data_IF_672152035196
#
_entry.id   IF_672152035196
#
_cell.length_a   1.000
_cell.length_b   1.000
_cell.length_c   1.000
_cell.angle_alpha   90.00
_cell.angle_beta   90.00
_cell.angle_gamma   90.00
#
_symmetry.space_group_name_H-M   'P 1'
#
loop_
_entity.id
_entity.type
_entity.pdbx_description
1 polymer ?
#
# COMPACT_ATOMS: atom_id res chain seq x y z
N UNK A 1 9.83 16.13 -18.64
CA UNK A 1 9.89 15.44 -17.76
C UNK A 1 9.99 15.71 -16.55
N UNK A 2 9.15 15.26 -15.62
CA UNK A 2 9.04 15.76 -13.82
C UNK A 2 10.45 15.67 -12.85
N UNK A 3 10.63 16.97 -12.31
CA UNK A 3 12.05 17.00 -11.46
C UNK A 3 12.54 15.23 -10.87
N UNK A 4 11.54 14.88 -10.74
CA UNK A 4 11.26 13.66 -9.58
C UNK A 4 12.46 12.51 -10.86
N UNK A 5 12.64 12.77 -12.54
CA UNK A 5 13.18 11.92 -12.94
C UNK A 5 14.46 12.44 -12.94
N UNK A 6 14.86 13.35 -13.05
CA UNK A 6 16.50 13.49 -13.45
C UNK A 6 17.59 13.04 -12.10
N UNK A 7 18.18 12.88 -13.23
CA UNK A 7 19.57 12.12 -12.49
C UNK A 7 19.54 11.01 -11.33
N UNK A 8 17.89 10.11 -11.72
CA UNK A 8 17.65 8.93 -11.43
C UNK A 8 18.37 7.86 -12.03
N UNK A 9 18.93 6.99 -11.24
CA UNK A 9 19.59 5.95 -11.21
C UNK A 9 18.64 4.44 -11.27
N UNK A 10 18.55 3.75 -11.94
CA UNK A 10 18.13 2.27 -11.66
C UNK A 10 18.97 1.68 -10.62
N UNK A 11 18.27 0.77 -9.96
CA UNK A 11 18.68 0.06 -8.35
C UNK A 11 19.17 -1.10 -9.12
N UNK A 12 20.21 -1.80 -8.40
CA UNK A 12 21.05 -2.74 -8.81
C UNK A 12 20.90 -4.01 -8.32
N UNK A 13 20.28 -4.84 -9.27
CA UNK A 13 19.67 -5.84 -8.61
C UNK A 13 20.82 -6.98 -7.64
N UNK A 14 20.86 -7.67 -6.84
CA UNK A 14 20.93 -8.89 -6.47
C UNK A 14 20.39 -10.08 -6.55
N UNK A 15 20.62 -11.24 -6.07
CA UNK A 15 20.08 -12.22 -6.18
C UNK A 15 19.87 -12.66 -4.58
N UNK A 16 19.21 -13.71 -4.40
CA UNK A 16 18.42 -14.03 -2.75
C UNK A 16 19.69 -14.91 -2.33
N UNK A 17 20.51 -15.81 -3.52
CA UNK A 17 22.24 -15.95 -2.62
C UNK A 17 22.68 -14.86 -1.78
N UNK A 18 23.05 -13.89 -2.61
CA UNK A 18 23.81 -12.70 -1.78
C UNK A 18 23.15 -11.91 -1.32
N UNK A 19 21.47 -12.41 -1.07
CA UNK A 19 20.80 -11.47 0.31
C UNK A 19 21.19 -11.96 1.40
N UNK A 20 21.19 -12.97 1.00
CA UNK A 20 21.46 -14.44 2.24
C UNK A 20 22.94 -14.30 2.88
N UNK A 21 23.64 -13.48 2.35
CA UNK A 21 24.88 -13.84 2.82
C UNK A 21 25.42 -12.31 3.86
N UNK A 22 23.95 -11.98 4.68
CA UNK A 22 24.37 -10.83 5.64
C UNK A 22 24.81 -9.88 5.34
N UNK A 23 26.07 -9.63 4.32
CA UNK A 23 26.94 -8.26 4.16
C UNK A 23 26.25 -7.11 3.58
N UNK A 24 24.76 -6.49 3.41
CA UNK A 24 24.19 -5.81 3.17
C UNK A 24 24.36 -4.75 4.22
N UNK A 25 25.53 -4.17 3.55
CA UNK A 25 25.44 -2.71 4.12
C UNK A 25 24.53 -1.82 3.52
N UNK A 26 23.77 -1.37 4.87
CA UNK A 26 22.58 -0.31 4.21
C UNK A 26 22.70 0.78 3.71
N UNK A 27 22.36 1.34 2.77
CA UNK A 27 22.73 2.23 2.11
C UNK A 27 23.46 2.26 0.25
N UNK A 28 22.76 0.76 0.17
CA UNK A 28 23.22 1.17 -1.70
C UNK A 28 21.72 0.69 -1.94
N UNK A 29 21.70 1.89 -3.23
CA UNK A 29 20.47 1.45 -4.30
C UNK A 29 20.60 -0.22 -4.68
N UNK A 30 19.60 -1.08 -3.88
CA UNK A 30 19.90 -2.43 -4.52
C UNK A 30 18.50 -2.74 -3.97
N UNK A 31 17.91 -4.10 -4.85
CA UNK A 31 16.67 -4.90 -4.51
C UNK A 31 17.49 -6.00 -5.13
N UNK A 32 16.44 -7.35 -4.23
CA UNK A 32 16.26 -8.58 -4.79
C UNK A 32 15.60 -8.86 -6.07
N UNK A 33 16.73 -9.46 -7.04
CA UNK A 33 16.18 -10.17 -8.31
C UNK A 33 16.05 -11.44 -8.20
N UNK A 34 14.39 -12.10 -8.23
CA UNK A 34 14.19 -13.90 -7.72
C UNK A 34 12.76 -14.17 -8.24
N UNK A 35 12.45 -15.78 -8.47
CA UNK A 35 11.70 -15.72 -8.83
C UNK A 35 10.60 -15.87 -8.05
N UNK A 36 9.15 -16.12 -8.15
CA UNK A 36 8.01 -15.85 -7.13
C UNK A 36 8.43 -17.04 -6.25
N UNK A 37 8.69 -18.71 -6.48
CA UNK A 37 9.22 -19.07 -5.68
C UNK A 37 10.34 -18.82 -4.24
N UNK A 38 11.63 -18.45 -4.70
CA UNK A 38 12.22 -17.63 -4.29
C UNK A 38 11.78 -16.32 -3.35
N UNK A 39 10.89 -15.63 -3.75
CA UNK A 39 10.57 -14.50 -2.99
C UNK A 39 9.72 -15.13 -2.07
N UNK A 40 8.50 -16.14 -1.76
CA UNK A 40 7.74 -16.67 -0.91
C UNK A 40 8.78 -17.49 0.54
N UNK A 41 10.04 -17.66 -0.32
CA UNK A 41 10.82 -18.23 0.65
C UNK A 41 11.45 -16.90 1.57
N UNK A 42 11.78 -15.74 0.91
CA UNK A 42 12.33 -15.03 1.46
C UNK A 42 11.33 -13.77 2.74
N UNK A 43 9.77 -14.34 2.05
CA UNK A 43 9.15 -13.47 2.93
C UNK A 43 8.52 -14.49 4.02
N UNK A 44 8.48 -15.76 3.89
CA UNK A 44 8.22 -16.61 4.77
C UNK A 44 9.34 -16.64 6.55
N UNK A 45 10.58 -16.08 5.92
CA UNK A 45 11.05 -15.28 6.89
C UNK A 45 11.10 -14.28 7.81
N UNK A 46 9.93 -13.52 7.53
CA UNK A 46 9.76 -12.34 7.79
C UNK A 46 9.15 -11.00 6.98
N UNK A 47 9.53 -9.91 7.64
CA UNK A 47 9.82 -8.37 6.95
C UNK A 47 10.69 -8.39 5.83
N UNK A 48 11.21 -8.60 4.72
CA UNK A 48 12.70 -8.25 3.65
C UNK A 48 12.90 -6.84 3.94
N UNK A 49 14.45 -6.59 4.62
CA UNK A 49 15.23 -5.34 4.47
C UNK A 49 15.31 -4.72 3.12
N UNK A 50 15.18 -5.64 1.81
CA UNK A 50 15.27 -4.88 0.78
C UNK A 50 14.20 -5.12 0.10
N UNK A 51 13.59 -4.25 -1.31
CA UNK A 51 12.84 -4.27 -1.87
C UNK A 51 12.99 -5.81 -2.51
N UNK A 52 12.03 -6.34 -3.28
CA UNK A 52 11.83 -7.69 -3.88
C UNK A 52 11.05 -7.36 -5.71
N UNK A 53 11.73 -7.55 -6.56
CA UNK A 53 10.83 -8.09 -7.64
C UNK A 53 11.64 -9.33 -8.26
N UNK A 54 9.84 -9.82 -8.15
CA UNK A 54 10.02 -11.46 -8.40
C UNK A 54 9.37 -11.40 -9.85
N UNK A 55 10.16 -12.59 -10.36
CA UNK A 55 9.68 -12.67 -12.02
C UNK A 55 9.01 -13.44 -12.04
N UNK A 56 7.58 -13.68 -12.98
CA UNK A 56 6.90 -15.36 -13.21
C UNK A 56 7.78 -16.24 -13.72
N UNK A 57 7.91 -17.48 -13.17
CA UNK A 57 8.02 -18.96 -13.56
C UNK A 57 7.85 -18.81 -14.90
N UNK A 58 6.30 -19.04 -15.19
CA UNK A 58 5.67 -18.67 -17.06
C UNK A 58 4.57 -17.24 -16.96
N UNK A 59 5.45 -16.89 -17.72
CA UNK A 59 4.23 -15.73 -18.26
C UNK A 59 3.00 -16.08 -19.28
N UNK A 60 2.11 -16.43 -18.56
CA UNK A 60 0.45 -16.70 -19.98
C UNK A 60 0.17 -15.41 -19.93
N UNK A 61 0.72 -15.07 -21.38
CA UNK A 61 0.37 -13.49 -22.33
C UNK A 61 -1.32 -13.79 -22.37
N UNK A 62 -2.07 -14.84 -22.27
CA UNK A 62 -3.40 -15.05 -22.39
C UNK A 62 -3.80 -14.73 -21.26
N UNK A 63 -3.41 -15.34 -19.88
CA UNK A 63 -4.07 -15.12 -18.61
C UNK A 63 -4.03 -13.07 -18.34
N UNK A 64 -2.53 -12.62 -18.79
CA UNK A 64 -2.97 -11.41 -18.39
C UNK A 64 -3.55 -10.48 -19.62
N UNK A 65 -3.93 -10.29 -20.49
CA UNK A 65 -5.08 -10.03 -21.70
C UNK A 65 -6.54 -10.13 -20.75
N UNK A 66 -6.71 -11.71 -20.77
CA UNK A 66 -8.29 -12.36 -19.75
C UNK A 66 -8.35 -11.09 -18.96
N UNK A 67 -6.97 -11.43 -17.80
CA UNK A 67 -7.72 -10.41 -16.33
C UNK A 67 -7.64 -9.30 -16.70
N UNK A 68 -6.95 -8.43 -17.71
CA UNK A 68 -7.31 -6.75 -18.30
C UNK A 68 -8.60 -6.43 -18.98
N UNK A 69 -9.11 -7.57 -19.54
CA UNK A 69 -10.26 -8.02 -20.37
C UNK A 69 -11.41 -7.49 -19.11
N UNK A 70 -11.51 -8.61 -18.43
CA UNK A 70 -12.35 -8.53 -17.20
C UNK A 70 -12.66 -7.66 -16.24
N UNK A 71 -11.52 -6.89 -16.28
CA UNK A 71 -11.13 -5.43 -15.23
C UNK A 71 -11.84 -4.64 -16.00
N UNK A 72 -11.51 -4.66 -17.17
CA UNK A 72 -12.42 -3.09 -17.76
C UNK A 72 -13.83 -3.48 -18.15
N UNK A 73 -14.36 -4.46 -17.77
CA UNK A 73 -15.36 -4.63 -18.12
C UNK A 73 -16.56 -4.40 -16.70
N UNK A 74 -16.13 -5.08 -15.48
CA UNK A 74 -16.33 -4.46 -14.80
C UNK A 74 -15.94 -3.24 -13.74
N UNK A 75 -15.44 -2.63 -14.48
CA UNK A 75 -14.97 -1.16 -14.32
C UNK A 75 -16.51 -0.22 -15.31
N UNK A 76 -16.44 -1.04 -16.20
CA UNK A 76 -17.81 -0.22 -17.08
C UNK A 76 -19.37 -0.09 -16.72
N UNK A 77 -19.20 -1.42 -15.66
CA UNK A 77 -20.42 -1.76 -14.99
C UNK A 77 -20.70 -0.95 -13.58
N UNK A 78 -19.49 0.10 -12.85
CA UNK A 78 -19.31 1.10 -12.22
C UNK A 78 -20.27 2.16 -12.17
N UNK A 79 -20.81 2.75 -11.39
CA UNK A 79 -21.54 3.81 -11.43
C UNK A 79 -20.23 5.10 -11.49
N UNK A 80 -18.68 4.86 -10.51
CA UNK A 80 -18.38 6.33 -11.17
C UNK A 80 -17.10 5.30 -10.75
N UNK A 81 -15.76 5.98 -11.44
CA UNK A 81 -14.10 5.79 -10.63
C UNK A 81 -13.75 7.41 -10.24
N UNK A 82 -12.80 7.44 -9.09
CA UNK A 82 -12.13 8.76 -8.60
C UNK A 82 -10.98 8.43 -9.77
N UNK A 83 -10.94 9.37 -10.31
CA UNK A 83 -9.64 9.53 -10.73
C UNK A 83 -8.34 10.97 -11.05
N UNK A 84 -7.52 10.53 -11.04
CA UNK A 84 -6.86 11.92 -11.05
C UNK A 84 -5.83 12.32 -11.87
N UNK A 85 -6.42 13.33 -12.36
CA UNK A 85 -5.81 13.86 -13.81
C UNK A 85 -4.29 14.61 -13.95
N UNK A 86 -3.44 14.45 -13.85
CA UNK A 86 -2.01 14.63 -14.07
C UNK A 86 -1.89 15.72 -15.31
N UNK A 87 -2.79 15.58 -16.36
CA UNK A 87 -3.00 16.49 -17.53
C UNK A 87 -1.85 17.91 -17.37
N UNK A 88 -1.95 18.71 -16.05
CA UNK A 88 -1.77 19.73 -16.23
C UNK A 88 -1.05 19.94 -15.11
N UNK A 89 -0.95 18.86 -13.87
CA UNK A 89 0.38 18.95 -12.39
C UNK A 89 0.09 17.48 -12.24
N UNK A 90 1.61 16.93 -11.90
CA UNK A 90 1.82 15.99 -11.40
C UNK A 90 1.43 15.98 -9.49
N UNK A 91 1.22 17.04 -9.31
CA UNK A 91 1.12 17.61 -7.64
C UNK A 91 -0.69 17.50 -7.63
N UNK A 92 -0.97 17.05 -8.98
CA UNK A 92 -2.70 16.82 -8.60
C UNK A 92 -3.07 15.83 -7.24
N UNK A 93 -3.24 16.13 -5.94
CA UNK A 93 -3.91 15.30 -4.90
C UNK A 93 -5.50 15.16 -4.92
N UNK A 94 -6.16 15.75 -5.59
CA UNK A 94 -7.54 16.06 -5.69
C UNK A 94 -8.71 14.81 -6.97
N UNK A 95 -8.69 13.60 -6.84
CA UNK A 95 -9.46 13.17 -7.58
C UNK A 95 -10.81 13.25 -7.92
N UNK A 96 -11.00 13.37 -9.22
CA UNK A 96 -12.73 13.45 -9.79
C UNK A 96 -13.27 12.44 -10.06
N UNK A 97 -14.68 12.29 -9.73
CA UNK A 97 -15.54 11.29 -10.38
C UNK A 97 -16.39 11.22 -11.26
N UNK A 98 -15.74 10.48 -12.19
CA UNK A 98 -16.12 10.46 -13.96
C UNK A 98 -16.81 8.96 -13.55
N UNK A 99 -18.35 9.00 -14.71
CA UNK A 99 -18.62 7.98 -14.96
C UNK A 99 -18.18 7.18 -15.43
N UNK A 100 -18.36 5.57 -15.15
CA UNK A 100 -17.06 4.96 -15.57
C UNK A 100 -16.88 4.26 -16.86
N UNK A 101 -18.13 3.95 -17.24
CA UNK A 101 -18.15 3.79 -18.62
C UNK A 101 -17.55 5.48 -19.35
N UNK A 102 -17.35 6.52 -19.37
CA UNK A 102 -16.55 7.20 -19.87
C UNK A 102 -14.99 7.24 -19.63
N UNK A 103 -14.99 7.03 -18.43
CA UNK A 103 -13.53 6.89 -18.02
C UNK A 103 -12.85 5.47 -18.71
N UNK A 104 -13.77 4.25 -18.88
CA UNK A 104 -13.31 3.04 -19.87
C UNK A 104 -13.17 4.12 -21.59
N UNK A 105 -14.27 4.32 -21.63
CA UNK A 105 -13.75 5.07 -23.33
C UNK A 105 -12.68 5.63 -23.59
N UNK A 106 -12.63 6.48 -22.43
CA UNK A 106 -11.20 7.75 -22.51
C UNK A 106 -9.74 6.93 -22.43
N UNK A 107 -9.52 6.01 -21.65
CA UNK A 107 -8.11 4.98 -21.27
C UNK A 107 -8.03 4.17 -22.84
N UNK A 108 -9.28 3.77 -23.37
CA UNK A 108 -9.23 3.25 -24.91
C UNK A 108 -9.24 3.97 -26.08
N UNK A 109 -9.49 4.97 -26.16
CA UNK A 109 -9.02 5.89 -26.87
C UNK A 109 -7.79 6.28 -26.81
N UNK A 110 -6.69 6.38 -26.53
CA UNK A 110 -5.30 7.03 -26.11
C UNK A 110 -5.71 8.14 -26.37
N UNK A 111 -6.35 9.21 -26.75
CA UNK A 111 -6.61 10.33 -26.23
C UNK A 111 -6.89 11.20 -24.90
N UNK A 112 -6.28 12.13 -24.76
CA UNK A 112 -7.17 13.67 -24.21
C UNK A 112 -6.41 13.50 -22.87
N UNK A 113 -6.44 12.93 -21.40
CA UNK A 113 -5.72 13.17 -20.46
C UNK A 113 -4.78 11.78 -19.82
N UNK A 114 -3.84 12.34 -18.79
CA UNK A 114 -3.01 11.85 -18.50
C UNK A 114 -4.09 11.17 -16.97
N UNK A 115 -4.43 10.03 -16.96
CA UNK A 115 -5.31 10.11 -15.79
C UNK A 115 -4.91 8.43 -15.23
N UNK A 116 -5.23 8.44 -13.50
CA UNK A 116 -4.90 7.80 -12.82
C UNK A 116 -5.96 7.31 -11.90
N UNK A 117 -6.54 6.11 -11.31
CA UNK A 117 -6.94 5.60 -10.47
C UNK A 117 -6.23 4.88 -9.81
N UNK A 118 -6.21 5.17 -8.30
CA UNK A 118 -5.69 4.44 -7.46
C UNK A 118 -6.09 3.80 -5.88
N UNK A 119 -7.63 3.26 -6.32
CA UNK A 119 -8.48 2.88 -5.00
C UNK A 119 -9.60 1.98 -6.24
N UNK A 120 -9.73 1.65 -7.00
CA UNK A 120 -10.61 0.46 -7.52
C UNK A 120 -10.65 -0.11 -6.62
N UNK A 121 -11.92 -0.76 -6.20
CA UNK A 121 -11.73 -1.67 -5.17
C UNK A 121 -11.91 -3.11 -6.21
N UNK A 122 -10.99 -3.88 -5.65
CA UNK A 122 -11.02 -5.42 -6.05
C UNK A 122 -12.19 -6.20 -5.46
N UNK A 123 -12.45 -6.99 -6.13
CA UNK A 123 -13.47 -8.18 -6.49
C UNK A 123 -12.98 -9.32 -5.89
N UNK A 124 -13.39 -11.00 -4.90
CA UNK A 124 -12.86 -11.61 -4.21
C UNK A 124 -11.71 -12.46 -5.57
N UNK A 125 -12.54 -12.43 -6.69
CA UNK A 125 -11.95 -13.28 -7.78
C UNK A 125 -10.54 -12.86 -8.10
N UNK A 126 -10.82 -11.34 -8.34
CA UNK A 126 -9.56 -10.73 -8.73
C UNK A 126 -8.30 -11.00 -7.57
N UNK A 127 -9.03 -11.10 -6.23
CA UNK A 127 -7.80 -10.75 -4.83
C UNK A 127 -7.75 -12.41 -4.78
N UNK A 128 -7.98 -13.70 -5.25
CA UNK A 128 -7.57 -14.93 -5.35
C UNK A 128 -5.85 -14.95 -5.91
N UNK A 129 -5.41 -14.32 -6.37
CA UNK A 129 -3.83 -14.46 -6.87
C UNK A 129 -3.04 -13.94 -5.83
N UNK A 130 -3.69 -13.33 -4.49
CA UNK A 130 -2.80 -13.20 -2.98
C UNK A 130 -2.59 -14.08 -2.52
N UNK A 131 -1.27 -15.00 -2.69
CA UNK A 131 -0.92 -15.97 -2.49
C UNK A 131 -0.01 -15.54 -0.92
N UNK A 132 0.33 -14.39 -1.07
CA UNK A 132 1.13 -13.63 0.08
C UNK A 132 0.27 -13.87 1.64
N UNK A 133 -1.15 -13.26 1.71
CA UNK A 133 -1.85 -13.42 2.54
C UNK A 133 -1.81 -15.25 3.26
N UNK A 134 -1.41 -15.90 2.42
CA UNK A 134 -1.29 -17.34 2.83
C UNK A 134 0.05 -18.17 3.76
N UNK A 135 1.32 -16.98 3.59
CA UNK A 135 2.40 -17.13 4.43
C UNK A 135 1.87 -16.92 5.77
N UNK A 136 2.25 -17.47 6.98
CA UNK A 136 2.05 -17.21 8.14
C UNK A 136 2.44 -16.08 8.74
N UNK A 137 1.99 -14.82 9.19
CA UNK A 137 1.70 -13.28 9.63
C UNK A 137 1.75 -12.25 8.59
N UNK A 138 1.70 -12.89 7.53
CA UNK A 138 1.30 -12.09 6.36
C UNK A 138 -0.56 -11.69 6.39
N UNK A 139 -0.89 -12.67 7.06
CA UNK A 139 -2.73 -13.11 7.01
C UNK A 139 -2.84 -12.00 8.29
N UNK A 140 -2.01 -11.23 8.95
CA UNK A 140 -2.41 -10.33 10.12
C UNK A 140 -3.56 -9.76 9.72
N UNK A 141 -3.78 -8.62 8.96
CA UNK A 141 -5.05 -7.62 8.77
C UNK A 141 -5.95 -8.62 8.57
N UNK A 142 -6.35 -9.92 7.54
CA UNK A 142 -7.28 -10.58 7.80
C UNK A 142 -7.98 -11.25 9.34
N UNK A 143 -6.63 -11.93 9.96
CA UNK A 143 -6.97 -12.14 11.37
C UNK A 143 -7.55 -10.43 12.23
N UNK A 144 -7.21 -9.66 12.05
CA UNK A 144 -7.35 -9.12 12.96
C UNK A 144 -9.57 -7.90 12.34
N UNK A 145 -9.15 -8.35 10.78
CA UNK A 145 -10.78 -8.28 10.14
C UNK A 145 -11.23 -8.93 10.95
N UNK A 146 -11.38 -10.43 10.39
CA UNK A 146 -12.05 -11.83 11.29
C UNK A 146 -13.05 -11.60 12.76
N UNK A 147 -11.41 -11.23 13.50
CA UNK A 147 -11.85 -10.88 15.03
C UNK A 147 -12.54 -10.02 14.97
N UNK A 148 -12.36 -8.76 14.56
CA UNK A 148 -13.52 -7.77 14.66
C UNK A 148 -14.82 -7.97 14.68
N UNK A 149 -15.00 -8.76 13.53
CA UNK A 149 -16.43 -9.64 13.35
C UNK A 149 -16.84 -9.93 14.09
N UNK A 150 -16.08 -10.94 14.63
CA UNK A 150 -16.58 -11.52 15.66
C UNK A 150 -17.02 -10.68 17.23
N UNK A 151 -16.54 -9.45 17.47
CA UNK A 151 -16.79 -8.88 18.30
C UNK A 151 -17.64 -7.53 18.07
N UNK A 152 -18.29 -8.01 16.92
CA UNK A 152 -18.99 -7.05 16.29
C UNK A 152 -18.58 -5.47 16.02
N UNK A 153 -17.57 -5.41 15.63
CA UNK A 153 -16.76 -4.37 14.89
C UNK A 153 -16.86 -4.30 13.41
N UNK A 154 -17.06 -2.90 12.93
CA UNK A 154 -17.32 -2.38 11.56
C UNK A 154 -16.02 -2.26 11.12
N UNK A 155 -14.52 -2.93 10.33
CA UNK A 155 -13.30 -2.61 10.26
C UNK A 155 -13.53 -2.98 8.31
N UNK A 156 -14.07 -2.58 7.20
CA UNK A 156 -14.75 -2.40 6.39
C UNK A 156 -13.77 -1.46 5.81
N UNK A 157 -13.74 -0.78 6.04
CA UNK A 157 -12.55 0.44 5.69
C UNK A 157 -11.00 -0.16 5.57
N UNK A 158 -10.65 -0.94 6.76
CA UNK A 158 -9.38 -1.21 6.83
C UNK A 158 -9.06 -2.36 5.45
N UNK A 159 -10.41 -3.34 5.60
CA UNK A 159 -10.62 -4.44 4.65
C UNK A 159 -10.23 -3.65 3.37
N UNK A 160 -11.27 -2.59 3.00
CA UNK A 160 -10.97 -2.23 1.68
C UNK A 160 -9.31 -1.70 1.03
N UNK A 161 -9.09 -0.93 2.54
CA UNK A 161 -8.03 -0.19 2.54
C UNK A 161 -7.03 -1.37 2.09
N UNK A 162 -6.90 -2.51 2.14
CA UNK A 162 -5.81 -3.76 1.75
C UNK A 162 -5.70 -4.06 0.67
N UNK A 163 -6.65 -3.28 -0.48
CA UNK A 163 -6.41 -4.38 -1.77
C UNK A 163 -7.45 -3.33 -2.61
N UNK A 164 -6.21 -2.94 -3.88
CA UNK A 164 -6.98 -1.76 -4.74
C UNK A 164 -6.21 -2.54 -6.49
N UNK A 165 -7.20 -2.38 -7.38
CA UNK A 165 -6.79 -2.27 -8.60
C UNK A 165 -6.49 -0.56 -9.05
N UNK A 166 -4.96 -0.63 -9.70
CA UNK A 166 -4.33 0.43 -9.87
C UNK A 166 -4.83 0.59 -11.52
N UNK A 167 -5.26 1.55 -12.13
CA UNK A 167 -5.29 1.63 -13.39
C UNK A 167 -5.14 3.39 -13.72
N UNK A 168 -3.95 3.29 -14.53
CA UNK A 168 -3.18 4.40 -15.28
C UNK A 168 -3.29 4.26 -17.25
N UNK A 169 -3.05 5.67 -17.34
CA UNK A 169 -3.12 6.14 -18.62
C UNK A 169 -1.64 6.29 -18.96
N UNK A 170 -0.66 6.46 -20.17
CA UNK A 170 0.75 6.39 -20.25
C UNK A 170 0.95 8.13 -19.62
N UNK A 171 2.08 7.84 -18.98
CA UNK A 171 2.76 8.99 -18.41
C UNK A 171 2.14 9.56 -16.98
N UNK A 172 1.01 8.69 -16.58
CA UNK A 172 0.07 9.11 -15.23
C UNK A 172 1.22 8.89 -14.23
N UNK A 173 1.70 10.06 -13.47
CA UNK A 173 2.92 10.15 -12.12
C UNK A 173 2.05 10.24 -10.85
N UNK A 174 2.36 9.11 -10.15
CA UNK A 174 1.70 9.44 -8.49
C UNK A 174 3.67 10.02 -7.51
N UNK A 175 3.23 11.39 -7.54
CA UNK A 175 4.38 11.90 -6.72
C UNK A 175 4.82 11.46 -5.77
N UNK A 176 6.28 11.70 -4.71
CA UNK A 176 6.86 10.94 -3.81
C UNK A 176 5.58 10.83 -2.60
N UNK A 177 5.40 9.71 -2.22
CA UNK A 177 4.18 9.49 -0.81
C UNK A 177 4.85 8.21 -0.49
N UNK A 178 4.21 7.87 1.41
CA UNK A 178 4.27 6.41 1.93
C UNK A 178 2.49 6.09 1.58
N UNK A 179 3.06 4.57 1.34
CA UNK A 179 1.43 4.04 1.31
C UNK A 179 0.60 3.88 3.02
N UNK A 180 -0.36 4.35 2.83
CA UNK A 180 -0.83 4.60 4.05
C UNK A 180 -0.22 3.66 5.42
N UNK A 181 -0.24 3.89 6.29
CA UNK A 181 0.50 3.26 8.15
C UNK A 181 1.85 3.00 7.33
N UNK A 182 2.47 3.15 6.16
CA UNK A 182 3.98 2.91 5.55
C UNK A 182 3.95 1.03 5.47
N UNK A 183 2.77 0.89 5.31
CA UNK A 183 2.62 -0.52 5.13
C UNK A 183 3.52 -1.17 4.25
N UNK A 184 3.50 -2.58 3.59
CA UNK A 184 4.53 -3.45 3.02
C UNK A 184 3.34 -3.86 2.01
N UNK A 185 4.15 -3.66 0.80
CA UNK A 185 2.93 -3.35 -0.61
C UNK A 185 3.27 -4.41 -1.95
N UNK A 186 2.31 -4.69 -2.16
CA UNK A 186 2.78 -5.68 -3.51
C UNK A 186 2.18 -5.25 -4.52
N UNK A 187 2.92 -4.88 -5.41
CA UNK A 187 2.37 -4.64 -6.74
C UNK A 187 2.35 -5.34 -7.89
N UNK A 188 1.19 -5.95 -8.87
CA UNK A 188 1.36 -6.61 -9.67
C UNK A 188 0.83 -6.19 -11.19
N UNK A 189 1.94 -5.57 -11.70
CA UNK A 189 1.10 -5.26 -13.34
C UNK A 189 0.71 -6.18 -14.48
N UNK A 190 -0.53 -5.90 -14.27
CA UNK A 190 -1.03 -7.05 -15.35
C UNK A 190 -0.77 -6.75 -16.72
N UNK A 191 -1.01 -5.33 -17.51
CA UNK A 191 -0.54 -4.40 -18.33
C UNK A 191 0.17 -3.47 -18.08
N UNK A 192 0.28 -2.82 -19.25
CA UNK A 192 1.90 -1.94 -19.20
C UNK A 192 3.26 -1.66 -17.93
N UNK A 193 4.14 -0.74 -18.25
CA UNK A 193 5.36 -0.73 -18.01
C UNK A 193 4.77 0.63 -16.43
N UNK A 194 5.32 -0.14 -15.72
CA UNK A 194 5.75 0.80 -14.06
C UNK A 194 7.45 1.20 -13.43
N UNK A 195 7.56 2.16 -13.79
CA UNK A 195 8.75 2.58 -12.93
C UNK A 195 8.60 3.01 -11.80
N UNK A 196 8.92 2.58 -10.57
CA UNK A 196 8.91 2.57 -9.35
C UNK A 196 10.00 3.36 -8.74
N UNK A 197 9.91 4.27 -7.98
CA UNK A 197 10.94 5.05 -7.72
C UNK A 197 11.09 4.87 -5.80
N UNK A 198 12.04 4.55 -5.36
CA UNK A 198 12.17 4.45 -4.24
C UNK A 198 12.99 5.09 -3.55
N UNK A 199 12.65 5.97 -2.62
CA UNK A 199 14.17 6.31 -1.39
C UNK A 199 13.99 5.95 -0.38
N UNK A 200 15.45 4.98 -0.60
CA UNK A 200 15.54 4.39 0.60
C UNK A 200 16.72 4.91 1.56
N UNK A 201 16.53 5.74 2.62
CA UNK A 201 17.63 6.35 3.14
C UNK A 201 18.17 7.88 2.94
N UNK A 202 17.09 8.36 2.37
CA UNK A 202 17.73 9.16 1.36
C UNK A 202 18.16 9.34 -0.11
N UNK A 203 18.60 7.64 -0.59
CA UNK A 203 18.97 7.87 -1.96
C UNK A 203 17.98 7.39 -2.59
N UNK A 204 17.75 7.90 -3.80
CA UNK A 204 16.61 7.64 -4.88
C UNK A 204 17.39 6.54 -5.98
N UNK A 205 16.20 5.66 -6.42
CA UNK A 205 16.66 4.66 -6.92
C UNK A 205 14.93 4.25 -7.80
N UNK A 206 15.48 3.81 -9.17
CA UNK A 206 14.63 3.33 -10.04
C UNK A 206 14.08 2.01 -9.68
N UNK A 207 13.21 1.09 -9.99
CA UNK A 207 12.96 -0.24 -10.36
C UNK A 207 12.10 -0.20 -11.63
N UNK A 208 12.14 -0.79 -12.72
CA UNK A 208 11.38 -1.15 -13.75
C UNK A 208 10.51 -2.34 -13.22
N UNK A 209 9.40 -2.01 -13.67
CA UNK A 209 8.08 -2.90 -13.12
C UNK A 209 7.48 -3.58 -14.64
N UNK A 210 7.84 -4.40 -15.32
CA UNK A 210 7.40 -5.08 -16.57
C UNK A 210 5.95 -5.80 -16.06
N UNK A 211 4.87 -5.81 -16.94
CA UNK A 211 3.80 -6.84 -16.38
C UNK A 211 4.07 -8.44 -16.56
N UNK A 212 3.31 -8.87 -15.60
CA UNK A 212 3.51 -10.44 -15.34
C UNK A 212 4.41 -10.36 -14.07
N UNK A 213 5.05 -9.46 -13.46
CA UNK A 213 6.40 -9.17 -12.78
C UNK A 213 5.77 -8.86 -11.35
N UNK A 214 6.07 -9.32 -10.31
CA UNK A 214 5.52 -9.09 -8.87
C UNK A 214 6.29 -7.93 -8.31
N UNK A 215 6.01 -6.48 -7.80
CA UNK A 215 7.47 -5.66 -7.40
C UNK A 215 6.77 -6.59 -5.39
N UNK A 216 7.31 -6.19 -4.69
CA UNK A 216 7.10 -5.80 -2.63
C UNK A 216 8.26 -4.91 -2.86
N UNK A 217 7.46 -4.07 -2.09
CA UNK A 217 7.86 -2.73 -1.55
C UNK A 217 7.90 -3.01 0.00
N UNK A 218 9.00 -2.61 0.47
CA UNK A 218 9.61 -2.52 2.14
C UNK A 218 8.81 -2.03 2.40
N UNK A 219 7.97 -2.06 4.06
CA UNK A 219 7.52 -0.77 4.61
C UNK A 219 8.27 0.18 4.99
N UNK A 220 7.10 1.38 4.73
CA UNK A 220 8.08 2.82 5.23
C UNK A 220 8.76 3.59 4.00
N UNK A 221 8.47 3.08 2.48
CA UNK A 221 9.33 3.15 2.04
C UNK A 221 8.71 4.59 1.33
N UNK A 222 9.26 6.10 1.52
CA UNK A 222 8.66 6.93 0.59
C UNK A 222 9.27 6.50 -1.14
N UNK A 223 8.00 6.62 -1.97
CA UNK A 223 8.11 6.29 -3.03
C UNK A 223 6.98 7.09 -4.37
N UNK A 224 7.39 7.15 -5.62
CA UNK A 224 6.59 7.70 -6.66
C UNK A 224 6.90 6.80 -8.04
N UNK A 225 5.54 6.72 -8.43
CA UNK A 225 5.39 5.97 -9.62
C UNK A 225 4.83 6.87 -11.05
N UNK A 226 5.60 6.32 -11.85
CA UNK A 226 5.08 6.29 -13.19
C UNK A 226 4.71 5.28 -13.96
N UNK A 227 3.53 5.59 -14.98
CA UNK A 227 3.47 4.59 -15.61
C UNK A 227 3.77 5.37 -17.00
N UNK A 228 4.46 4.64 -18.08
CA UNK A 228 5.31 4.68 -19.07
C UNK A 228 4.42 4.39 -20.08
N UNK A 229 4.49 4.16 -21.82
CA UNK A 229 4.45 4.51 -22.72
C UNK A 229 2.74 4.02 -23.14
N UNK A 230 2.49 2.79 -22.41
CA UNK A 230 1.59 1.71 -22.42
C UNK A 230 0.58 2.47 -21.45
N UNK A 231 -1.19 2.66 -21.24
CA UNK A 231 -1.95 2.10 -20.55
C UNK A 231 -2.03 0.91 -19.42
N UNK A 232 -2.15 1.10 -18.44
CA UNK A 232 -1.78 -0.02 -17.44
C UNK A 232 -2.62 -0.39 -16.49
N UNK A 233 -2.79 -1.45 -15.96
CA UNK A 233 -3.72 -2.12 -14.81
C UNK A 233 -2.83 -3.10 -14.08
N UNK A 234 -2.70 -2.60 -13.03
CA UNK A 234 -2.01 -3.48 -11.82
C UNK A 234 -2.65 -3.96 -10.27
N UNK A 235 -2.83 -5.05 -9.75
CA UNK A 235 -3.07 -5.43 -8.70
C UNK A 235 -1.82 -4.42 -7.51
N UNK A 236 -2.92 -3.88 -6.38
CA UNK A 236 -1.95 -3.49 -5.60
C UNK A 236 -2.34 -4.31 -4.13
N UNK A 237 -1.89 -5.19 -3.35
CA UNK A 237 -2.40 -5.67 -2.01
C UNK A 237 -0.97 -4.98 -1.11
N UNK A 238 -1.78 -4.61 0.49
CA UNK A 238 -0.79 -3.96 1.52
C UNK A 238 -1.21 -4.72 2.71
N UNK A 239 0.04 -4.95 2.87
CA UNK A 239 0.15 -6.22 4.32
C UNK A 239 0.45 -5.48 5.47
N UNK A 240 -0.14 -5.80 6.46
CA UNK A 240 0.02 -5.92 8.06
C UNK A 240 1.03 -7.25 8.25
N UNK A 241 1.75 -7.11 9.06
CA UNK A 241 3.04 -7.86 9.66
C UNK A 241 3.10 -7.78 11.62
N UNK A 242 2.98 -9.20 11.96
CA UNK A 242 3.21 -8.77 13.54
C UNK A 242 4.56 -7.82 13.88
N UNK A 243 5.72 -8.31 13.26
CA UNK A 243 7.02 -7.47 13.52
C UNK A 243 6.72 -6.15 12.97
N UNK A 244 5.71 -5.61 12.04
CA UNK A 244 5.54 -3.97 11.74
C UNK A 244 4.77 -3.21 12.60
N UNK A 245 4.10 -3.72 14.14
CA UNK A 245 3.62 -2.82 14.71
C UNK A 245 3.95 -1.65 14.89
N UNK A 246 4.92 -2.14 15.53
CA UNK A 246 5.80 -0.70 16.31
C UNK A 246 6.15 0.47 15.07
N UNK A 247 6.38 0.71 13.84
CA UNK A 247 6.77 0.66 12.60
C UNK A 247 5.59 1.79 11.79
N UNK A 248 4.15 0.48 11.98
CA UNK A 248 2.83 1.09 11.85
C UNK A 248 2.69 2.30 12.51
N UNK A 249 2.56 1.82 13.85
CA UNK A 249 2.06 3.26 15.14
C UNK A 249 2.95 4.47 14.56
N UNK A 250 4.05 4.37 14.62
CA UNK A 250 5.21 5.55 14.23
C UNK A 250 5.17 6.68 12.94
N UNK A 251 4.38 5.62 12.23
CA UNK A 251 3.91 5.91 10.50
C UNK A 251 2.38 6.76 10.81
N UNK A 252 2.03 5.94 11.28
CA UNK A 252 0.90 6.58 11.51
C UNK A 252 0.38 7.97 12.25
N UNK A 253 1.15 7.99 13.15
CA UNK A 253 1.18 9.24 14.40
C UNK A 253 1.99 10.03 13.35
N UNK A 254 2.66 9.82 12.55
CA UNK A 254 3.95 11.01 11.99
C UNK A 254 2.22 11.52 10.47
N UNK A 255 1.76 10.52 10.13
CA UNK A 255 0.65 11.01 8.99
C UNK A 255 -0.13 11.66 9.89
N UNK A 256 -0.70 11.50 11.38
CA UNK A 256 -2.02 12.22 12.10
C UNK A 256 -0.73 13.47 12.36
N UNK A 257 0.09 13.82 12.05
CA UNK A 257 1.04 15.00 11.79
C UNK A 257 1.29 15.87 10.62
N UNK A 258 1.32 15.19 9.65
CA UNK A 258 1.74 15.93 8.45
C UNK A 258 0.46 14.38 7.57
N UNK A 259 -0.26 14.81 7.31
CA UNK A 259 -1.44 14.34 6.35
C UNK A 259 -1.10 14.21 4.40
N UNK A 260 0.11 15.19 4.24
CA UNK A 260 0.54 15.52 2.95
C UNK A 260 1.36 13.99 2.16
N UNK A 261 2.02 13.53 3.64
CA UNK A 261 2.71 12.62 3.25
C UNK A 261 2.11 11.14 2.43
N UNK A 262 0.84 11.33 3.18
CA UNK A 262 0.17 10.10 2.51
C UNK A 262 -1.09 10.49 0.94
N UNK A 263 -1.67 9.46 -0.17
CA UNK A 263 -2.06 9.87 -0.64
C UNK A 263 -3.47 9.15 -0.47
N UNK A 264 -4.01 8.10 0.32
CA UNK A 264 -4.79 7.54 1.19
C UNK A 264 -5.55 8.44 1.97
N UNK A 265 -7.02 7.99 1.83
CA UNK A 265 -8.01 8.50 3.08
C UNK A 265 -7.51 7.51 4.51
N UNK A 266 -7.81 8.77 5.37
CA UNK A 266 -7.89 7.93 6.90
C UNK A 266 -8.89 6.98 7.31
N UNK A 267 -7.99 5.85 7.74
CA UNK A 267 -9.03 4.61 8.35
C UNK A 267 -9.28 5.24 9.69
N UNK A 268 -10.44 5.11 10.02
CA UNK A 268 -11.65 5.43 10.87
C UNK A 268 -11.30 4.23 11.97
N UNK A 269 -11.09 3.06 11.48
CA UNK A 269 -11.32 1.90 12.19
C UNK A 269 -9.80 1.08 12.52
N UNK A 270 -8.76 2.14 12.80
CA UNK A 270 -7.60 1.98 13.00
C UNK A 270 -7.23 2.13 14.67
N UNK A 271 -7.85 2.86 15.20
CA UNK A 271 -7.65 2.34 17.03
C UNK A 271 -7.98 0.58 17.28
N UNK A 272 -9.73 0.10 16.69
CA UNK A 272 -10.05 -0.70 16.89
C UNK A 272 -9.28 -1.65 16.29
N UNK A 273 -8.36 -1.74 15.38
CA UNK A 273 -7.97 -2.59 15.19
C UNK A 273 -6.66 -2.63 15.59
N UNK A 274 -6.00 -2.29 16.18
CA UNK A 274 -5.04 -2.15 16.84
C UNK A 274 -4.81 -2.25 18.26
N UNK A 275 -5.77 -2.18 18.80
CA UNK A 275 -6.23 -3.35 20.14
C UNK A 275 -6.86 -4.73 19.86
N UNK A 276 -7.09 -4.72 18.79
CA UNK A 276 -7.42 -6.29 18.32
C UNK A 276 -5.98 -6.91 17.77
N UNK A 277 -4.76 -6.29 17.18
CA UNK A 277 -3.99 -6.99 16.46
C UNK A 277 -3.19 -7.27 17.97
N UNK A 278 -2.98 -6.15 19.26
CA UNK A 278 -2.78 -6.07 20.72
C UNK A 278 -2.61 -8.03 21.37
N UNK A 279 -4.51 -7.57 20.69
CA UNK A 279 -4.74 -8.87 21.61
C UNK A 279 -4.43 -10.22 20.88
N UNK A 280 -3.89 -10.68 19.34
CA UNK A 280 -3.88 -11.40 18.76
C UNK A 280 -2.08 -11.84 18.86
N UNK A 281 -1.40 -10.74 19.25
CA UNK A 281 -0.10 -10.87 19.79
C UNK A 281 0.22 -11.83 20.97
N UNK A 282 -0.93 -11.10 21.97
CA UNK A 282 -0.61 -11.81 23.20
C UNK A 282 -0.98 -13.40 23.33
N UNK A 283 -1.97 -13.92 22.32
CA UNK A 283 -2.76 -15.22 22.75
C UNK A 283 -1.87 -15.63 20.94
N UNK A 284 -1.00 -15.45 20.03
CA UNK A 284 0.03 -15.77 19.81
C UNK A 284 1.25 -16.55 20.37
N UNK A 285 1.22 -15.71 21.98
CA UNK A 285 2.52 -15.54 22.44
C UNK A 285 3.54 -14.83 22.39
N UNK A 286 3.92 -14.11 24.03
CA UNK A 286 4.85 -13.23 23.85
C UNK A 286 6.45 -13.97 23.20
N UNK A 287 6.82 -13.17 22.48
CA UNK A 287 8.13 -13.54 21.99
C UNK A 287 7.89 -14.75 20.50
N UNK A 288 6.94 -14.81 20.09
CA UNK A 288 6.48 -15.51 18.95
C UNK A 288 6.81 -14.18 17.75
N UNK A 289 6.25 -12.81 17.78
CA UNK A 289 6.55 -12.05 16.69
C UNK A 289 7.55 -10.73 17.22
N UNK A 290 6.80 -10.39 18.65
CA UNK A 290 7.00 -9.50 19.39
C UNK A 290 7.33 -9.56 20.86
N UNK A 291 8.90 -9.44 21.47
CA UNK A 291 8.61 -9.12 22.79
C UNK A 291 7.71 -8.90 23.17
N UNK A 292 7.60 -8.92 25.03
CA UNK A 292 6.61 -8.32 25.79
C UNK A 292 7.15 -6.64 26.08
N UNK A 293 8.28 -6.52 25.63
CA UNK A 293 8.62 -4.99 26.01
C UNK A 293 8.10 -4.12 24.61
N UNK A 294 8.83 -4.80 23.72
CA UNK A 294 7.73 -3.97 22.15
C UNK A 294 6.63 -3.84 22.17
N UNK A 295 5.75 -5.22 22.55
CA UNK A 295 4.24 -4.95 22.60
C UNK A 295 3.54 -4.07 23.73
N UNK A 296 4.27 -3.78 24.55
CA UNK A 296 4.19 -2.81 26.20
C UNK A 296 4.08 -1.37 25.61
N UNK A 297 5.66 -1.07 25.24
CA UNK A 297 5.87 0.16 23.93
C UNK A 297 4.85 0.55 23.11
N UNK A 298 4.42 -0.43 22.11
CA UNK A 298 3.20 -0.32 21.57
C UNK A 298 1.85 0.11 21.86
N UNK A 299 1.40 -0.86 23.39
CA UNK A 299 0.31 -0.25 23.59
C UNK A 299 0.51 1.48 24.38
N UNK A 300 1.47 1.56 24.61
CA UNK A 300 1.55 3.11 25.49
C UNK A 300 1.64 4.28 24.40
N UNK A 301 2.14 3.92 22.92
CA UNK A 301 2.13 4.11 22.58
C UNK A 301 0.95 4.86 21.53
N UNK A 302 0.19 4.08 21.51
CA UNK A 302 -1.34 3.62 21.28
C UNK A 302 -2.28 5.16 21.90
N UNK A 303 -2.09 4.26 22.88
CA UNK A 303 -2.69 4.92 24.76
C UNK A 303 -2.70 6.52 24.81
N UNK A 304 -1.73 6.77 25.11
CA UNK A 304 -0.61 7.98 25.07
C UNK A 304 -0.47 9.06 23.77
N UNK A 305 0.13 8.63 23.08
CA UNK A 305 0.65 9.40 22.17
C UNK A 305 -0.54 9.55 20.99
N UNK A 306 -1.23 9.03 20.71
CA UNK A 306 -2.10 8.52 19.52
C UNK A 306 -3.44 9.52 19.93
N UNK A 307 -3.80 9.15 20.88
CA UNK A 307 -5.29 9.90 21.13
C UNK A 307 -4.45 11.48 21.82
N UNK A 308 -3.59 12.06 21.76
CA UNK A 308 -3.41 13.22 22.28
C UNK A 308 -2.90 13.98 21.28
N UNK A 309 -2.52 13.23 20.05
CA UNK A 309 -2.06 14.12 18.83
C UNK A 309 -3.37 14.21 18.13
N UNK A 310 -4.64 13.04 18.28
CA UNK A 310 -5.54 13.15 17.45
C UNK A 310 -6.21 14.44 17.86
N UNK A 311 -6.46 14.27 19.24
CA UNK A 311 -6.99 15.20 20.41
C UNK A 311 -7.12 17.00 20.00
N UNK A 312 -5.61 16.94 19.82
CA UNK A 312 -4.69 17.99 19.14
C UNK A 312 -4.82 18.51 18.39
N UNK A 313 -5.52 17.42 16.64
CA UNK A 313 -5.57 18.02 15.80
C UNK A 313 -7.16 18.68 15.61
N UNK A 314 -8.10 17.56 16.67
CA UNK A 314 -9.61 18.52 16.39
C UNK A 314 -9.62 19.54 16.47
N UNK A 315 -9.27 20.38 17.70
CA UNK A 315 -9.14 21.22 18.49
C UNK A 315 -8.19 22.34 17.78
N UNK A 316 -7.26 22.00 17.24
CA UNK A 316 -6.44 22.85 16.44
C UNK A 316 -6.43 23.16 15.41
N UNK A 317 -6.82 22.22 14.59
CA UNK A 317 -7.14 22.45 13.16
C UNK A 317 -8.92 21.96 12.40
N UNK A 318 -9.80 22.74 12.93
CA UNK A 318 -11.30 22.63 12.37
C UNK A 318 -11.59 21.68 11.07
N UNK A 319 -10.52 22.42 10.17
CA UNK A 319 -11.15 22.05 8.90
C UNK A 319 -10.44 21.32 8.06
N UNK A 320 -9.90 20.18 8.98
CA UNK A 320 -9.67 18.92 8.44
C UNK A 320 -10.83 18.19 8.33
N UNK A 321 -10.35 16.95 7.02
CA UNK A 321 -11.79 16.29 6.49
C UNK A 321 -12.24 15.10 7.55
N UNK A 322 -11.67 14.74 8.49
CA UNK A 322 -11.81 13.90 9.38
C UNK A 322 -12.70 14.59 11.49
N UNK A 323 -12.74 15.94 10.91
CA UNK A 323 -12.94 16.77 12.06
C UNK A 323 -14.45 16.38 12.63
N UNK A 324 -15.27 16.05 10.93
CA UNK A 324 -16.72 16.59 11.76
C UNK A 324 -17.15 15.05 12.55
N UNK A 325 -16.72 13.88 12.40
CA UNK A 325 -17.09 12.53 12.79
C UNK A 325 -16.01 11.70 13.60
N UNK A 326 -15.25 12.74 13.95
CA UNK A 326 -13.96 11.79 15.57
C UNK A 326 -14.55 12.92 16.59
N UNK A 327 -14.93 13.83 16.60
CA UNK A 327 -16.09 14.51 17.68
C UNK A 327 -16.29 13.79 18.50
N UNK A 328 -17.37 12.50 18.02
CA UNK A 328 -18.35 11.45 18.10
C UNK A 328 -17.58 10.47 19.26
N UNK A 329 -16.27 10.25 19.02
CA UNK A 329 -15.41 9.00 19.49
C UNK A 329 -14.66 9.72 20.84
N UNK A 330 -14.31 10.79 20.83
CA UNK A 330 -13.34 11.51 21.84
C UNK A 330 -14.68 12.13 23.01
N UNK A 331 -16.09 12.47 22.85
CA UNK A 331 -17.03 12.83 23.46
C UNK A 331 -17.77 11.16 24.19
N UNK A 332 -17.57 9.85 23.76
CA UNK A 332 -17.80 8.85 24.75
C UNK A 332 -16.74 8.56 25.52
N UNK A 333 -15.41 8.41 25.01
CA UNK A 333 -14.62 8.16 26.01
C UNK A 333 -14.87 8.69 27.22
N UNK A 334 -14.81 9.99 27.39
CA UNK A 334 -14.70 11.01 28.59
C UNK A 334 -15.95 11.38 29.30
N UNK A 335 -16.99 9.94 29.28
CA UNK A 335 -18.15 10.24 30.05
C UNK A 335 -18.02 8.64 30.84
N UNK A 336 -17.03 8.27 31.10
CA UNK A 336 -17.19 6.97 31.53
C UNK A 336 -16.32 7.23 32.95
#
# INVERSE_FOLDING_TARGET
>A
MSQYMNGLEFGKPISKSNYKDKNLKTGMKKFVLCTIDEAKKILSAGPPQLHILAAPEDENKEDLVRYCALAKLRFQDMQTLHMFDYSRSAENSEPEAIPAAKAVQMYESGRGLVLNSLNIPMSPDEAADDWMGKIPGWDFAQRICEEGKKQGLDLSDLENAFRAILWATPRAMTTEHYDHHGVFTSIKPWSGHKIWIMNDYGERFAVWVPPGYRLFQRSGTPHAVLTQEENSISSCFMYWHPKMIPQILDRTLSELCDPSTTNDDYIESFVPAMKIAFTLLEMDGPGTWLTESEIAESKEKLEVRYHYELAFKINAQPDYRGVERERDLFQVQHRK
#
